data_IF_241494225131
#
_entry.id   IF_241494225131
#
_cell.length_a   1.000
_cell.length_b   1.000
_cell.length_c   1.000
_cell.angle_alpha   90.00
_cell.angle_beta   90.00
_cell.angle_gamma   90.00
#
_symmetry.space_group_name_H-M   'P 1'
#
loop_
_entity.id
_entity.type
_entity.pdbx_description
1 polymer ?
#
# COMPACT_ATOMS: atom_id res chain seq x y z
N UNK A 1 -7.34 -7.50 4.82
CA UNK A 1 -7.03 -6.88 6.16
C UNK A 1 -6.96 -7.94 7.04
N UNK A 2 -8.34 -8.18 7.36
CA UNK A 2 -8.96 -9.21 8.29
C UNK A 2 -7.89 -10.54 8.44
N UNK A 3 -8.01 -11.20 7.24
CA UNK A 3 -7.23 -12.18 6.74
C UNK A 3 -5.89 -12.31 6.71
N UNK A 4 -4.91 -11.48 6.40
CA UNK A 4 -3.63 -11.05 6.59
C UNK A 4 -3.52 -11.13 7.92
N UNK A 5 -4.06 -10.15 9.07
CA UNK A 5 -4.37 -9.95 10.58
C UNK A 5 -3.95 -11.70 10.76
N UNK A 6 -5.22 -12.45 10.43
CA UNK A 6 -5.20 -13.46 11.10
C UNK A 6 -3.81 -14.94 10.86
N UNK A 7 -3.68 -14.54 9.22
CA UNK A 7 -2.25 -15.32 9.04
C UNK A 7 -1.03 -14.60 9.42
N UNK A 8 -0.96 -13.61 9.85
CA UNK A 8 0.23 -13.32 10.68
C UNK A 8 0.16 -13.67 12.35
N UNK A 9 -1.17 -13.56 12.58
CA UNK A 9 -1.31 -14.09 14.18
C UNK A 9 -0.87 -15.46 14.27
N UNK A 10 -1.44 -16.24 12.91
CA UNK A 10 -0.77 -18.10 12.76
C UNK A 10 0.91 -17.63 13.10
N UNK A 11 1.14 -17.27 12.27
CA UNK A 11 2.13 -17.33 12.00
C UNK A 11 3.49 -16.79 13.56
N UNK A 12 2.93 -16.20 13.92
CA UNK A 12 3.53 -15.15 15.03
C UNK A 12 3.29 -16.39 16.61
N UNK A 13 2.40 -17.51 16.41
CA UNK A 13 1.57 -18.56 17.05
C UNK A 13 2.65 -19.49 16.96
N UNK A 14 3.04 -19.89 15.56
CA UNK A 14 3.44 -21.11 15.00
C UNK A 14 5.11 -21.30 15.81
N UNK A 15 5.50 -22.41 15.40
CA UNK A 15 6.61 -22.78 14.99
C UNK A 15 7.82 -22.49 16.80
N UNK A 16 8.99 -22.14 16.86
CA UNK A 16 9.84 -21.38 17.90
C UNK A 16 9.75 -20.32 18.66
N UNK A 17 9.12 -19.13 17.45
CA UNK A 17 8.89 -17.67 17.84
C UNK A 17 7.11 -17.96 18.99
N UNK A 18 6.14 -18.80 18.38
CA UNK A 18 5.21 -19.13 19.42
C UNK A 18 5.73 -19.06 20.62
N UNK A 19 6.50 -20.36 21.00
CA UNK A 19 6.97 -20.66 22.15
C UNK A 19 7.67 -19.43 23.01
N UNK A 20 8.11 -18.49 22.21
CA UNK A 20 8.63 -16.90 23.27
C UNK A 20 7.80 -15.99 23.04
N UNK A 21 6.34 -15.82 22.50
CA UNK A 21 5.34 -14.90 22.35
C UNK A 21 4.54 -14.77 23.62
N UNK A 22 4.46 -14.28 24.91
CA UNK A 22 4.08 -14.86 26.13
C UNK A 22 2.52 -13.83 26.27
N UNK A 23 2.29 -12.79 25.02
CA UNK A 23 0.72 -12.26 25.04
C UNK A 23 0.82 -11.40 23.87
N UNK A 24 -0.16 -11.91 22.60
CA UNK A 24 -0.59 -10.71 21.84
C UNK A 24 -1.59 -9.96 22.34
N UNK A 25 -0.81 -8.37 22.68
CA UNK A 25 -1.26 -6.69 22.67
C UNK A 25 -2.86 -6.82 21.56
N UNK A 26 -2.34 -6.94 20.49
CA UNK A 26 -3.11 -6.17 19.59
C UNK A 26 -3.35 -7.12 18.27
N UNK A 27 -4.52 -7.88 17.50
CA UNK A 27 -5.90 -7.50 18.59
C UNK A 27 -5.56 -8.41 19.69
N UNK A 28 -6.46 -7.97 20.76
CA UNK A 28 -6.05 -8.76 22.21
C UNK A 28 -7.41 -9.87 22.07
N UNK A 29 -7.11 -11.05 22.71
CA UNK A 29 -7.91 -12.07 23.35
C UNK A 29 -9.41 -11.18 23.84
N UNK A 30 -10.43 -11.75 24.13
CA UNK A 30 -10.78 -12.71 23.76
C UNK A 30 -11.64 -13.13 21.89
N UNK A 31 -12.12 -11.97 21.99
CA UNK A 31 -12.44 -11.96 20.82
C UNK A 31 -12.13 -11.65 19.32
N UNK A 32 -12.23 -12.92 18.27
CA UNK A 32 -11.55 -12.86 16.78
C UNK A 32 -11.94 -12.55 15.75
N UNK A 33 -13.93 -12.79 16.32
CA UNK A 33 -14.70 -12.32 15.08
C UNK A 33 -14.41 -11.67 14.40
N UNK A 34 -14.80 -11.65 13.02
CA UNK A 34 -14.87 -10.35 12.13
C UNK A 34 -15.41 -9.31 12.45
N UNK A 35 -16.36 -8.86 12.88
CA UNK A 35 -16.32 -7.83 13.48
C UNK A 35 -15.67 -7.22 14.11
N UNK A 36 -15.06 -7.95 15.18
CA UNK A 36 -14.12 -7.29 16.28
C UNK A 36 -12.68 -6.67 15.39
N UNK A 37 -12.35 -8.22 14.36
CA UNK A 37 -11.20 -7.76 13.50
C UNK A 37 -11.48 -6.43 12.67
N UNK A 38 -12.80 -6.35 11.85
CA UNK A 38 -12.79 -5.32 11.80
C UNK A 38 -12.68 -3.70 12.42
N UNK A 39 -13.74 -3.92 13.27
CA UNK A 39 -13.35 -2.58 14.52
C UNK A 39 -11.91 -2.43 14.80
N UNK A 40 -10.68 -3.46 15.14
CA UNK A 40 -9.55 -3.03 15.11
C UNK A 40 -9.03 -2.38 14.14
N UNK A 41 -9.07 -3.36 12.65
CA UNK A 41 -8.73 -2.51 11.68
C UNK A 41 -9.13 -1.07 11.15
N UNK A 42 -10.24 -0.41 11.42
CA UNK A 42 -10.54 0.92 11.68
C UNK A 42 -9.70 1.52 12.28
N UNK A 43 -9.52 0.85 13.50
CA UNK A 43 -9.11 1.72 14.71
C UNK A 43 -7.15 2.03 14.13
N UNK A 44 -6.91 0.93 14.26
CA UNK A 44 -5.38 1.21 13.71
C UNK A 44 -5.07 1.06 12.41
N UNK A 45 -5.85 1.04 11.61
CA UNK A 45 -5.42 1.19 9.89
C UNK A 45 -4.93 2.98 9.75
N UNK A 46 -3.48 3.18 9.39
CA UNK A 46 -2.76 3.54 9.08
C UNK A 46 -1.91 3.96 7.36
N UNK A 47 -1.29 4.87 7.37
CA UNK A 47 -0.28 4.77 6.18
C UNK A 47 0.84 4.27 6.03
N UNK A 48 0.86 3.58 5.26
CA UNK A 48 2.16 2.69 4.90
C UNK A 48 3.61 3.66 4.18
N UNK A 49 3.38 4.70 3.96
CA UNK A 49 4.19 5.72 3.79
C UNK A 49 4.18 5.53 2.07
N UNK A 50 3.54 4.90 1.29
CA UNK A 50 3.44 4.68 -0.49
C UNK A 50 2.73 5.35 -0.95
N UNK A 51 2.72 6.56 -1.26
CA UNK A 51 1.87 7.49 -1.94
C UNK A 51 1.95 7.37 -3.48
N UNK A 52 1.05 7.32 -4.21
CA UNK A 52 1.32 7.22 -5.43
C UNK A 52 -0.19 8.10 -6.33
N UNK A 53 0.32 8.30 -7.12
CA UNK A 53 -1.20 8.60 -8.74
C UNK A 53 -1.66 10.24 -8.50
N UNK A 54 -0.84 10.50 -7.74
CA UNK A 54 -1.30 12.45 -7.47
C UNK A 54 -1.27 12.88 -9.02
N UNK A 55 -0.57 12.64 -9.61
CA UNK A 55 -0.14 13.02 -11.00
C UNK A 55 -0.22 11.95 -11.65
N UNK A 56 -1.15 11.41 -11.51
CA UNK A 56 -1.13 9.70 -12.72
C UNK A 56 -1.37 9.62 -14.08
N UNK A 57 -0.01 8.81 -14.77
CA UNK A 57 -0.12 8.56 -16.37
C UNK A 57 -1.60 7.77 -16.52
N UNK A 58 -1.92 8.33 -17.47
CA UNK A 58 -2.94 7.62 -18.46
C UNK A 58 -2.98 7.41 -19.92
N UNK A 59 -4.04 6.82 -20.42
CA UNK A 59 -4.45 6.63 -21.87
C UNK A 59 -4.55 8.07 -22.48
N UNK A 60 -4.65 8.29 -23.70
CA UNK A 60 -4.99 9.68 -23.85
C UNK A 60 -6.58 10.23 -23.84
N UNK A 61 -7.28 9.37 -23.88
CA UNK A 61 -8.74 9.69 -23.43
C UNK A 61 -9.27 9.45 -22.13
N UNK A 62 -8.24 9.34 -21.14
CA UNK A 62 -8.68 9.19 -19.65
C UNK A 62 -8.87 11.18 -19.06
N UNK A 63 -9.64 11.67 -18.88
CA UNK A 63 -9.85 12.66 -18.41
C UNK A 63 -8.87 13.17 -16.98
N UNK A 64 -8.64 12.33 -16.18
CA UNK A 64 -8.10 12.25 -15.12
C UNK A 64 -6.70 12.14 -15.44
N UNK A 65 -6.08 11.57 -16.36
CA UNK A 65 -4.79 11.08 -16.49
C UNK A 65 -4.10 13.14 -16.79
N UNK A 66 -3.06 13.16 -15.88
CA UNK A 66 -1.98 14.31 -16.15
C UNK A 66 -1.01 13.88 -16.87
N UNK A 67 -0.32 12.86 -16.98
CA UNK A 67 0.60 12.43 -17.69
C UNK A 67 0.46 11.20 -18.53
N UNK A 68 0.85 11.69 -19.82
CA UNK A 68 0.93 10.70 -20.95
C UNK A 68 1.60 9.80 -20.64
N UNK A 69 2.12 8.52 -21.43
CA UNK A 69 2.85 7.36 -21.22
C UNK A 69 4.28 7.53 -20.96
N UNK A 70 5.23 8.58 -21.42
CA UNK A 70 5.99 9.26 -21.67
C UNK A 70 6.58 10.07 -20.44
N UNK A 71 5.76 10.19 -19.89
CA UNK A 71 5.28 10.71 -18.65
C UNK A 71 5.99 12.24 -18.59
N UNK A 72 5.55 12.70 -19.60
CA UNK A 72 5.23 14.17 -19.98
C UNK A 72 3.97 14.86 -19.33
N UNK A 73 3.64 16.20 -18.58
CA UNK A 73 2.53 16.42 -18.38
C UNK A 73 2.22 17.13 -19.36
N UNK A 74 0.40 16.87 -19.54
CA UNK A 74 -0.32 17.09 -20.54
C UNK A 74 -0.64 18.64 -20.48
N UNK A 75 -0.50 19.15 -21.58
CA UNK A 75 -0.82 21.07 -22.36
C UNK A 75 0.31 21.69 -21.45
N UNK A 76 1.65 21.06 -21.12
CA UNK A 76 2.91 21.95 -21.08
C UNK A 76 4.05 21.31 -21.45
N UNK A 77 4.61 22.01 -21.89
CA UNK A 77 6.03 21.42 -23.36
C UNK A 77 6.99 21.68 -22.11
N UNK A 78 7.91 20.61 -22.37
CA UNK A 78 9.11 20.43 -21.99
C UNK A 78 9.14 19.89 -20.33
N UNK A 79 8.34 19.32 -19.47
CA UNK A 79 7.47 19.27 -18.51
C UNK A 79 7.86 17.44 -18.06
N UNK A 80 8.35 16.97 -17.25
CA UNK A 80 7.89 15.71 -16.78
C UNK A 80 7.61 15.21 -15.62
N UNK A 81 7.03 14.15 -14.94
CA UNK A 81 7.18 13.91 -13.60
C UNK A 81 7.89 12.37 -13.53
N UNK A 82 8.86 11.79 -12.72
CA UNK A 82 9.49 10.88 -12.58
C UNK A 82 9.29 10.31 -11.31
N UNK A 83 8.28 9.90 -10.36
CA UNK A 83 8.25 9.71 -9.51
C UNK A 83 7.05 8.70 -9.24
N UNK A 84 6.50 8.40 -7.82
CA UNK A 84 5.61 7.25 -7.71
C UNK A 84 4.21 8.01 -7.85
N UNK A 85 4.41 9.55 -7.80
CA UNK A 85 2.78 10.29 -8.37
C UNK A 85 2.51 9.79 -9.78
N UNK A 86 3.43 9.30 -10.71
CA UNK A 86 3.10 9.22 -12.05
C UNK A 86 2.77 7.53 -12.03
N UNK A 87 2.72 6.89 -10.96
CA UNK A 87 1.91 5.80 -10.92
C UNK A 87 0.20 5.96 -11.18
N UNK A 88 -0.47 4.79 -11.73
CA UNK A 88 -2.25 5.29 -11.50
C UNK A 88 -2.24 4.08 -10.60
N UNK A 89 -1.60 3.04 -10.50
CA UNK A 89 -2.03 2.00 -8.89
C UNK A 89 -0.75 1.97 -8.31
N UNK A 90 -1.26 1.59 -7.00
CA UNK A 90 -0.04 0.83 -5.97
C UNK A 90 0.70 -0.21 -6.19
N UNK A 91 2.13 -0.52 -6.48
CA UNK A 91 2.74 -1.42 -6.65
C UNK A 91 2.38 -2.66 -5.61
N UNK A 92 2.22 -3.91 -5.92
CA UNK A 92 2.15 -4.54 -4.76
C UNK A 92 3.48 -5.13 -3.63
N UNK A 93 4.40 -4.22 -4.32
CA UNK A 93 5.61 -4.21 -3.21
C UNK A 93 5.84 -2.63 -2.73
N UNK A 94 6.99 -2.70 -2.41
CA UNK A 94 7.58 -1.35 -1.38
C UNK A 94 8.04 -0.76 -3.16
N UNK A 95 7.67 0.64 -2.44
CA UNK A 95 7.59 1.82 -3.74
C UNK A 95 8.94 2.26 -4.58
N UNK A 96 10.02 1.88 -3.62
CA UNK A 96 11.12 2.61 -4.03
C UNK A 96 11.94 2.18 -4.72
N UNK A 97 11.53 0.82 -5.63
CA UNK A 97 12.39 -0.04 -6.69
C UNK A 97 11.54 0.88 -7.57
N UNK A 98 10.59 0.95 -7.91
CA UNK A 98 10.11 1.76 -8.63
C UNK A 98 9.65 2.77 -9.02
N UNK A 99 9.85 3.93 -8.01
CA UNK A 99 10.49 4.97 -8.48
C UNK A 99 11.56 5.08 -8.60
N UNK A 100 12.36 4.15 -8.36
CA UNK A 100 13.97 4.32 -9.06
C UNK A 100 14.18 4.07 -10.48
N UNK A 101 13.32 3.38 -10.92
CA UNK A 101 12.83 2.53 -12.29
C UNK A 101 12.54 4.17 -12.99
N UNK A 102 11.43 4.99 -12.70
CA UNK A 102 11.07 6.03 -13.20
C UNK A 102 11.55 7.03 -13.33
N UNK A 103 12.67 7.40 -12.22
CA UNK A 103 13.58 8.39 -12.15
C UNK A 103 15.15 8.40 -13.34
N UNK A 104 14.82 7.35 -13.73
CA UNK A 104 16.27 6.86 -14.32
C UNK A 104 16.14 7.16 -16.18
#
# INVERSE_FOLDING_TARGET
MIDGQRYFRDVLQSGQLGKRIKTIIAPAEPDLSDEAMAAHCRKFVKTNYHPSGTARMGAHDDPLAVLDSRLAVRGIENLRVCDMSAVPNITAGNTNAAAMMLGD
#
